data_IF_012417096946
#
_entry.id   IF_012417096946
#
_cell.length_a   1.000
_cell.length_b   1.000
_cell.length_c   1.000
_cell.angle_alpha   90.00
_cell.angle_beta   90.00
_cell.angle_gamma   90.00
#
_symmetry.space_group_name_H-M   'P 1'
#
loop_
_entity.id
_entity.type
_entity.pdbx_description
1 polymer ?
#
# COMPACT_ATOMS: atom_id res chain seq x y z
N UNK A 1 -21.61 -0.85 -106.77
CA UNK A 1 -20.74 -1.49 -107.13
C UNK A 1 -20.78 -2.53 -106.99
N UNK A 2 -20.93 -3.54 -107.00
CA UNK A 2 -20.06 -5.01 -107.66
C UNK A 2 -19.36 -5.75 -106.75
N UNK A 3 -19.01 -7.04 -106.29
CA UNK A 3 -20.00 -8.37 -106.65
C UNK A 3 -19.42 -9.22 -105.81
N UNK A 4 -20.08 -10.50 -104.96
CA UNK A 4 -20.09 -12.02 -105.47
C UNK A 4 -19.21 -12.60 -105.34
N UNK A 5 -19.25 -13.99 -104.85
CA UNK A 5 -19.35 -15.01 -105.06
C UNK A 5 -18.38 -15.44 -103.86
N UNK A 6 -18.16 -16.65 -103.61
CA UNK A 6 -18.56 -18.27 -103.62
C UNK A 6 -18.38 -19.19 -102.28
N UNK A 7 -19.93 -19.49 -101.94
CA UNK A 7 -20.04 -21.48 -101.86
C UNK A 7 -18.88 -22.25 -102.05
N UNK A 8 -18.44 -22.55 -100.96
CA UNK A 8 -17.68 -24.06 -100.87
C UNK A 8 -18.44 -24.56 -99.48
N UNK A 9 -19.65 -25.77 -99.48
CA UNK A 9 -19.49 -26.86 -98.38
C UNK A 9 -18.58 -27.65 -98.12
N UNK A 10 -18.22 -28.33 -96.64
CA UNK A 10 -17.65 -29.34 -96.43
C UNK A 10 -18.72 -29.94 -94.91
N UNK A 11 -19.12 -30.95 -94.90
CA UNK A 11 -19.71 -30.82 -93.83
C UNK A 11 -18.30 -31.69 -92.50
N UNK A 12 -18.37 -31.68 -91.64
CA UNK A 12 -17.33 -32.36 -90.50
C UNK A 12 -18.31 -33.06 -89.11
N UNK A 13 -18.33 -34.03 -89.49
CA UNK A 13 -19.13 -34.70 -88.41
C UNK A 13 -18.63 -34.23 -86.78
N UNK A 14 -20.48 -33.95 -86.12
CA UNK A 14 -20.68 -33.64 -84.79
C UNK A 14 -20.10 -35.04 -84.18
N UNK A 15 -18.64 -35.44 -83.65
CA UNK A 15 -19.35 -36.44 -82.38
C UNK A 15 -19.31 -35.65 -81.38
N UNK A 16 -20.53 -35.78 -80.33
CA UNK A 16 -21.32 -35.45 -79.30
C UNK A 16 -20.30 -36.39 -78.46
N UNK A 17 -19.61 -36.17 -77.43
CA UNK A 17 -18.87 -36.33 -76.49
C UNK A 17 -20.40 -35.87 -75.45
N UNK A 18 -20.91 -37.66 -75.02
CA UNK A 18 -22.35 -37.46 -74.36
C UNK A 18 -21.40 -37.55 -72.87
N UNK A 19 -21.09 -35.77 -72.51
CA UNK A 19 -21.15 -35.62 -70.75
C UNK A 19 -22.02 -36.32 -69.99
N UNK A 20 -22.14 -36.95 -68.81
CA UNK A 20 -22.90 -37.25 -67.91
C UNK A 20 -23.10 -36.32 -67.62
N UNK A 21 -24.90 -35.39 -67.29
CA UNK A 21 -25.07 -34.78 -66.48
C UNK A 21 -24.81 -34.69 -65.15
N UNK A 22 -24.88 -35.77 -63.98
CA UNK A 22 -24.60 -36.05 -63.18
C UNK A 22 -22.90 -35.44 -63.00
N UNK A 23 -21.98 -35.49 -63.77
CA UNK A 23 -20.32 -35.03 -63.76
C UNK A 23 -20.39 -34.16 -63.63
N UNK A 24 -21.21 -33.24 -64.58
CA UNK A 24 -21.12 -31.65 -64.24
C UNK A 24 -21.88 -31.12 -63.35
N UNK A 25 -22.52 -31.60 -62.38
CA UNK A 25 -23.46 -31.14 -61.67
C UNK A 25 -22.90 -31.55 -60.13
N UNK A 26 -21.44 -32.14 -60.52
CA UNK A 26 -20.36 -32.38 -59.15
C UNK A 26 -19.40 -31.49 -59.42
N UNK A 27 -19.24 -31.16 -60.47
CA UNK A 27 -17.87 -29.90 -60.34
C UNK A 27 -18.17 -28.75 -60.42
N UNK A 28 -20.09 -28.30 -60.42
CA UNK A 28 -20.59 -27.12 -60.24
C UNK A 28 -20.87 -26.69 -58.78
N UNK A 29 -21.01 -28.12 -58.14
CA UNK A 29 -21.41 -28.15 -56.66
C UNK A 29 -20.38 -28.09 -56.15
N UNK A 30 -19.23 -28.20 -56.06
CA UNK A 30 -18.45 -28.24 -55.20
C UNK A 30 -18.13 -29.21 -54.86
N UNK A 31 -17.17 -30.52 -54.87
CA UNK A 31 -17.15 -31.83 -53.98
C UNK A 31 -17.22 -31.09 -51.92
N UNK A 32 -17.15 -32.06 -51.36
CA UNK A 32 -17.23 -31.89 -50.14
C UNK A 32 -16.00 -30.89 -49.52
N UNK A 33 -16.07 -29.62 -49.48
CA UNK A 33 -15.38 -28.78 -49.16
C UNK A 33 -14.11 -28.97 -47.98
N UNK A 34 -12.58 -29.63 -48.53
CA UNK A 34 -12.02 -29.94 -47.43
C UNK A 34 -11.96 -29.26 -46.30
N UNK A 35 -12.25 -29.48 -45.37
CA UNK A 35 -12.79 -29.32 -44.12
C UNK A 35 -11.18 -28.32 -43.49
N UNK A 36 -10.81 -27.33 -43.59
CA UNK A 36 -9.65 -26.99 -43.63
C UNK A 36 -9.50 -26.44 -42.10
N UNK A 37 -8.45 -27.92 -41.21
CA UNK A 37 -8.02 -27.84 -40.38
C UNK A 37 -6.79 -27.11 -39.93
N UNK A 38 -6.71 -25.79 -39.23
CA UNK A 38 -6.14 -24.75 -38.54
C UNK A 38 -5.53 -25.20 -37.46
N UNK A 39 -4.23 -25.20 -37.38
CA UNK A 39 -3.46 -25.42 -36.21
C UNK A 39 -3.08 -24.38 -35.37
N UNK A 40 -3.33 -24.69 -34.30
CA UNK A 40 -3.49 -24.00 -33.07
C UNK A 40 -2.84 -24.35 -31.95
N UNK A 41 -2.37 -23.82 -30.91
CA UNK A 41 -1.49 -23.79 -29.72
C UNK A 41 -2.37 -23.95 -28.79
N UNK A 42 -2.44 -24.95 -28.00
CA UNK A 42 -3.73 -25.46 -27.14
C UNK A 42 -3.05 -25.68 -25.58
N UNK A 43 -3.56 -24.93 -24.69
CA UNK A 43 -3.09 -25.76 -22.91
C UNK A 43 -4.54 -25.94 -22.17
N UNK A 44 -4.47 -27.32 -21.83
CA UNK A 44 -4.74 -27.36 -21.34
C UNK A 44 -5.44 -27.40 -19.41
N UNK A 45 -6.22 -27.33 -19.47
CA UNK A 45 -6.63 -25.99 -18.08
C UNK A 45 -6.20 -27.46 -16.68
N UNK A 46 -6.18 -27.09 -15.81
CA UNK A 46 -5.56 -27.79 -14.73
C UNK A 46 -6.06 -26.57 -13.81
N UNK A 47 -6.47 -26.88 -12.33
CA UNK A 47 -6.80 -25.83 -11.49
C UNK A 47 -5.61 -25.67 -10.38
N UNK A 48 -5.04 -24.77 -10.72
CA UNK A 48 -3.97 -24.25 -9.95
C UNK A 48 -4.23 -23.49 -8.39
N UNK A 49 -3.60 -23.70 -7.28
CA UNK A 49 -3.62 -23.21 -6.08
C UNK A 49 -2.90 -21.68 -6.71
N UNK A 50 -3.83 -20.78 -7.21
CA UNK A 50 -3.12 -19.00 -7.11
C UNK A 50 -2.95 -18.35 -5.97
N UNK A 51 -2.70 -18.07 -5.54
CA UNK A 51 -2.24 -16.83 -4.78
C UNK A 51 -2.93 -15.37 -5.59
N UNK A 52 -4.23 -14.93 -5.62
CA UNK A 52 -4.92 -13.99 -5.70
C UNK A 52 -4.12 -12.49 -5.40
N UNK A 53 -3.75 -11.43 -5.59
CA UNK A 53 -3.10 -10.44 -5.67
C UNK A 53 -4.25 -9.08 -6.05
N UNK A 54 -4.50 -8.88 -4.92
CA UNK A 54 -5.05 -7.42 -4.94
C UNK A 54 -3.93 -6.11 -4.82
N UNK A 55 -4.14 -5.59 -5.60
CA UNK A 55 -2.78 -4.28 -5.82
C UNK A 55 -3.90 -2.71 -5.44
N UNK A 56 -2.82 -2.29 -4.72
CA UNK A 56 -3.40 -0.81 -4.21
C UNK A 56 -2.39 0.11 -4.19
N UNK A 57 -2.83 1.07 -4.73
CA UNK A 57 -1.59 2.04 -4.69
C UNK A 57 -1.48 2.83 -3.15
N UNK A 58 -0.65 3.63 -2.71
CA UNK A 58 -0.46 3.81 -1.46
C UNK A 58 0.62 5.17 -1.39
N UNK A 59 0.72 5.35 -0.07
CA UNK A 59 1.71 6.49 0.21
C UNK A 59 2.06 6.18 1.46
N UNK A 60 3.83 6.55 1.79
CA UNK A 60 4.35 6.02 3.24
C UNK A 60 4.39 7.24 4.18
N UNK A 61 3.75 6.67 5.37
CA UNK A 61 3.24 7.01 5.95
C UNK A 61 4.67 7.41 7.01
N UNK A 62 4.79 7.97 8.27
CA UNK A 62 5.41 7.63 9.69
C UNK A 62 5.02 7.08 10.67
N UNK A 63 5.40 5.88 10.69
CA UNK A 63 4.94 5.09 12.13
C UNK A 63 4.36 5.88 13.35
N UNK A 64 5.55 7.47 13.69
CA UNK A 64 5.17 8.13 14.88
C UNK A 64 5.50 9.19 14.19
N UNK A 65 5.12 10.18 14.51
CA UNK A 65 5.52 12.08 14.67
C UNK A 65 4.99 12.58 15.82
N UNK A 66 6.10 13.50 16.40
CA UNK A 66 5.76 14.16 17.59
C UNK A 66 6.10 15.64 17.17
N UNK A 67 5.31 16.76 17.45
CA UNK A 67 5.86 18.12 17.36
C UNK A 67 6.44 18.24 18.83
N UNK A 68 7.59 18.80 18.85
CA UNK A 68 7.97 19.11 20.05
C UNK A 68 7.92 20.73 20.49
N UNK A 69 7.17 21.28 21.49
CA UNK A 69 7.00 22.50 21.57
C UNK A 69 7.89 22.59 23.27
N UNK A 70 7.88 23.80 23.95
CA UNK A 70 8.25 24.54 25.06
C UNK A 70 6.90 24.44 25.88
N UNK A 71 6.62 23.73 27.00
CA UNK A 71 5.50 24.00 28.43
C UNK A 71 5.48 25.92 28.39
N UNK A 72 6.53 26.08 28.98
CA UNK A 72 6.76 27.77 29.21
C UNK A 72 7.19 28.82 28.08
N UNK A 73 7.11 30.03 28.75
CA UNK A 73 7.69 31.47 27.50
C UNK A 73 9.19 31.37 27.96
N UNK A 74 10.05 31.91 26.75
CA UNK A 74 11.60 31.84 27.31
C UNK A 74 12.23 32.38 25.67
N UNK A 75 13.59 32.65 25.88
CA UNK A 75 14.30 33.25 24.96
C UNK A 75 15.51 31.51 24.41
N UNK A 76 15.26 31.98 23.31
CA UNK A 76 15.68 30.74 23.01
C UNK A 76 17.30 30.78 23.16
N UNK A 77 18.29 29.85 23.40
CA UNK A 77 19.78 30.48 24.12
C UNK A 77 20.51 29.10 23.03
N UNK A 78 20.41 27.95 23.60
CA UNK A 78 20.79 26.65 22.61
C UNK A 78 19.87 26.15 21.26
N UNK A 79 20.38 25.90 20.56
CA UNK A 79 19.42 24.82 19.41
C UNK A 79 20.14 24.14 18.59
N UNK A 80 20.62 22.48 19.63
CA UNK A 80 21.87 21.35 19.39
C UNK A 80 21.71 20.27 17.89
N UNK A 81 20.53 21.09 17.10
CA UNK A 81 20.03 20.23 16.44
C UNK A 81 19.62 20.62 14.90
N UNK A 82 19.63 19.77 13.62
CA UNK A 82 19.03 20.81 12.20
C UNK A 82 18.31 19.87 11.66
N UNK A 83 17.17 20.17 11.11
CA UNK A 83 16.67 19.45 9.87
C UNK A 83 17.25 18.26 8.73
N UNK A 84 16.51 17.40 9.33
CA UNK A 84 17.21 16.21 8.61
C UNK A 84 18.50 15.83 9.34
N UNK A 85 19.05 15.76 10.84
CA UNK A 85 19.73 15.61 11.96
C UNK A 85 19.06 13.60 12.51
N UNK A 86 19.85 13.04 12.73
CA UNK A 86 19.02 11.56 13.41
C UNK A 86 19.58 12.13 15.01
N UNK A 87 18.50 11.93 15.67
CA UNK A 87 18.51 11.92 17.29
C UNK A 87 18.20 10.79 17.96
N UNK A 88 18.77 10.70 19.13
CA UNK A 88 18.44 9.47 19.84
C UNK A 88 17.28 9.95 20.95
N UNK A 89 16.61 8.93 22.10
CA UNK A 89 15.75 9.56 22.90
C UNK A 89 16.74 9.92 23.92
N UNK A 90 15.91 11.15 24.89
CA UNK A 90 16.40 11.87 25.73
C UNK A 90 17.82 12.67 25.30
N UNK A 91 17.98 12.59 23.78
CA UNK A 91 19.17 13.97 23.53
C UNK A 91 18.37 15.29 24.05
N UNK A 92 18.99 16.30 24.16
CA UNK A 92 19.31 17.48 24.28
C UNK A 92 18.96 18.22 22.92
N UNK A 93 17.58 18.88 22.40
CA UNK A 93 17.87 19.40 21.15
C UNK A 93 17.43 21.13 21.15
N UNK A 94 17.27 21.38 22.19
CA UNK A 94 17.24 23.00 22.58
C UNK A 94 17.08 23.13 23.88
N UNK A 95 17.67 24.59 23.95
CA UNK A 95 17.13 25.36 25.69
C UNK A 95 17.18 26.52 25.49
N UNK A 96 15.86 27.05 26.14
CA UNK A 96 15.52 28.40 26.69
C UNK A 96 15.67 28.95 27.82
N UNK A 97 16.14 29.79 27.92
CA UNK A 97 16.08 30.92 29.36
C UNK A 97 14.95 31.88 29.74
N UNK A 98 14.08 31.60 30.21
CA UNK A 98 13.19 32.71 31.33
C UNK A 98 13.55 32.78 32.83
N UNK A 99 13.52 34.12 32.91
CA UNK A 99 14.12 35.30 34.38
C UNK A 99 13.24 34.30 34.74
N UNK A 100 12.13 34.63 34.70
CA UNK A 100 10.64 34.44 35.20
C UNK A 100 10.74 33.16 36.20
N UNK A 101 11.32 31.86 35.40
CA UNK A 101 11.07 30.85 36.42
C UNK A 101 12.44 30.37 37.10
N UNK A 102 13.46 31.27 36.23
CA UNK A 102 15.16 31.48 37.56
C UNK A 102 14.51 32.09 38.90
N UNK A 103 13.79 33.09 38.56
CA UNK A 103 13.43 34.24 40.35
C UNK A 103 12.15 32.95 40.73
N UNK A 104 11.28 32.44 39.87
CA UNK A 104 10.40 31.78 40.78
C UNK A 104 11.49 30.52 41.41
N UNK A 105 12.22 29.79 41.30
CA UNK A 105 12.89 28.89 41.67
C UNK A 105 13.85 28.79 42.52
N UNK A 106 14.40 30.49 42.91
CA UNK A 106 15.09 31.18 43.50
C UNK A 106 14.16 31.42 44.57
N UNK A 107 13.04 31.83 44.71
CA UNK A 107 12.16 32.33 45.77
C UNK A 107 11.12 30.77 46.52
N UNK A 108 11.18 29.66 45.68
CA UNK A 108 10.80 28.83 46.16
C UNK A 108 11.94 28.16 47.21
N UNK A 109 13.28 28.50 46.82
CA UNK A 109 14.29 27.84 47.27
C UNK A 109 14.56 28.60 48.57
N UNK A 110 14.69 29.37 48.43
CA UNK A 110 14.92 30.61 50.01
C UNK A 110 13.50 30.40 51.23
N UNK A 111 12.23 29.42 50.13
CA UNK A 111 11.08 29.95 51.30
C UNK A 111 11.40 28.34 51.82
N UNK A 112 11.85 27.08 51.02
CA UNK A 112 12.61 25.66 51.54
C UNK A 112 13.56 26.08 52.59
N UNK A 113 14.36 26.84 52.77
CA UNK A 113 15.50 27.12 53.44
C UNK A 113 15.21 27.64 54.59
N UNK A 114 13.89 28.63 54.49
CA UNK A 114 13.31 29.16 55.70
C UNK A 114 12.58 28.10 56.57
N UNK A 115 11.79 27.13 55.89
CA UNK A 115 10.87 26.41 56.31
C UNK A 115 12.11 25.24 56.76
N UNK A 116 12.65 24.73 56.48
CA UNK A 116 13.97 23.39 56.83
C UNK A 116 14.90 24.30 57.88
N UNK A 117 14.95 25.40 58.47
CA UNK A 117 15.66 26.06 59.55
C UNK A 117 14.64 26.02 60.34
N UNK A 118 13.53 26.17 60.47
CA UNK A 118 12.84 26.72 60.99
C UNK A 118 12.23 24.95 61.71
N UNK A 119 11.75 24.59 61.32
CA UNK A 119 11.65 22.68 60.82
C UNK A 119 12.89 21.90 62.10
N UNK A 120 14.30 22.36 62.01
CA UNK A 120 15.22 21.97 62.63
C UNK A 120 15.58 23.10 64.11
N UNK A 121 14.95 23.65 64.10
CA UNK A 121 14.81 24.63 65.61
C UNK A 121 13.95 23.65 66.48
N UNK A 122 13.17 23.97 65.51
CA UNK A 122 11.72 23.12 66.71
C UNK A 122 11.89 22.22 66.95
N UNK A 123 12.40 21.21 66.26
CA UNK A 123 12.17 19.66 66.22
C UNK A 123 13.26 19.54 67.59
N UNK A 124 14.50 20.32 68.13
CA UNK A 124 14.88 20.06 69.12
C UNK A 124 14.04 20.13 70.46
N UNK A 125 13.39 21.06 70.15
CA UNK A 125 12.50 21.78 71.33
C UNK A 125 11.25 20.39 71.33
N UNK A 126 10.53 20.23 70.80
CA UNK A 126 9.90 18.90 70.12
C UNK A 126 10.68 17.36 70.86
N UNK A 127 11.64 17.47 70.14
CA UNK A 127 12.52 15.76 71.50
C UNK A 127 12.44 16.34 72.65
N UNK A 128 12.61 17.20 72.98
CA UNK A 128 12.25 17.62 74.53
C UNK A 128 11.30 17.52 75.44
N UNK A 129 9.94 17.49 74.61
CA UNK A 129 8.64 17.34 75.15
C UNK A 129 8.04 18.18 75.50
N UNK A 130 8.75 19.75 75.12
CA UNK A 130 8.22 21.44 75.10
C UNK A 130 7.69 21.70 74.06
N UNK A 131 7.55 21.04 72.85
CA UNK A 131 6.37 21.19 72.46
C UNK A 131 5.12 20.89 71.81
N UNK A 132 3.61 21.90 71.96
CA UNK A 132 2.47 21.16 72.01
C UNK A 132 2.66 20.13 70.39
N UNK A 133 1.98 19.34 70.42
CA UNK A 133 1.95 18.64 68.82
C UNK A 133 1.26 18.76 68.10
N UNK A 134 0.50 19.97 68.44
CA UNK A 134 -0.42 21.21 66.99
C UNK A 134 0.90 21.70 66.63
N UNK A 135 1.46 22.29 67.30
CA UNK A 135 2.87 22.78 66.69
C UNK A 135 3.64 22.50 66.22
N UNK A 136 4.03 21.10 66.23
CA UNK A 136 5.10 20.38 65.80
C UNK A 136 4.43 20.24 64.60
N UNK A 137 3.40 19.61 64.31
CA UNK A 137 2.38 19.11 62.96
C UNK A 137 2.29 20.30 62.03
N UNK A 138 1.99 21.69 62.30
CA UNK A 138 2.36 22.88 61.49
C UNK A 138 3.35 22.99 61.30
N UNK A 139 4.74 22.98 61.90
CA UNK A 139 5.95 23.06 61.37
C UNK A 139 6.13 21.57 60.22
N UNK A 140 5.42 20.64 60.52
CA UNK A 140 5.53 19.39 59.23
C UNK A 140 5.20 19.94 58.25
N UNK A 141 3.85 20.30 58.37
CA UNK A 141 2.84 20.66 57.15
C UNK A 141 3.52 22.08 56.40
N UNK A 142 4.15 22.73 57.04
CA UNK A 142 4.83 23.97 56.10
C UNK A 142 5.98 23.61 55.79
N UNK A 143 6.66 22.57 56.38
CA UNK A 143 7.98 22.35 55.56
C UNK A 143 7.81 21.55 54.35
N UNK A 144 6.64 20.56 54.17
CA UNK A 144 6.30 19.93 53.47
C UNK A 144 5.18 20.86 52.10
N UNK A 145 5.05 21.88 52.63
CA UNK A 145 4.20 22.60 51.59
C UNK A 145 5.42 23.60 50.94
N UNK A 146 6.36 23.85 51.64
CA UNK A 146 7.39 24.99 50.90
C UNK A 146 8.94 23.78 50.36
N UNK A 147 8.44 22.58 49.75
CA UNK A 147 9.39 21.55 49.21
C UNK A 147 8.57 21.15 48.43
N UNK A 148 7.37 21.06 48.45
CA UNK A 148 6.92 20.99 47.20
C UNK A 148 6.42 22.10 46.26
N UNK A 149 6.41 23.45 46.65
CA UNK A 149 6.71 24.29 46.00
C UNK A 149 8.24 24.41 45.59
N UNK A 150 8.73 24.15 45.97
CA UNK A 150 10.23 23.82 45.38
C UNK A 150 10.03 22.91 44.22
N UNK A 151 9.87 22.16 44.06
CA UNK A 151 9.60 20.50 43.56
C UNK A 151 9.36 21.31 41.97
N UNK A 152 8.26 21.67 42.14
CA UNK A 152 7.53 22.53 41.32
C UNK A 152 7.95 23.29 40.61
N UNK A 153 8.32 24.14 41.07
CA UNK A 153 9.95 25.45 40.62
C UNK A 153 10.51 24.63 39.94
N UNK A 154 11.21 23.53 40.38
CA UNK A 154 12.24 23.04 39.81
C UNK A 154 12.25 21.93 38.27
N UNK A 155 11.05 21.60 38.52
CA UNK A 155 10.56 20.84 37.32
C UNK A 155 9.93 21.89 36.22
N UNK A 156 9.45 23.26 37.00
CA UNK A 156 9.10 23.83 35.93
C UNK A 156 10.72 24.52 34.98
N UNK A 157 11.67 24.50 35.68
CA UNK A 157 12.89 25.01 34.91
C UNK A 157 13.45 23.97 34.04
N UNK A 158 13.06 22.63 34.67
CA UNK A 158 13.81 21.67 33.70
C UNK A 158 13.13 21.54 32.36
N UNK A 159 11.87 21.78 32.35
CA UNK A 159 10.79 22.11 30.68
C UNK A 159 10.95 23.25 30.07
N UNK A 160 11.99 23.81 30.33
CA UNK A 160 12.86 24.66 29.56
C UNK A 160 13.98 24.32 28.62
N UNK A 161 14.37 23.01 28.67
CA UNK A 161 15.24 22.04 28.35
C UNK A 161 14.66 21.23 27.46
N UNK A 162 14.47 21.11 26.40
CA UNK A 162 13.74 20.22 25.21
C UNK A 162 14.91 18.67 25.21
N UNK A 163 14.06 17.79 25.06
CA UNK A 163 14.52 16.61 25.09
C UNK A 163 13.85 15.71 24.03
N UNK A 164 14.85 14.45 23.30
CA UNK A 164 13.95 13.97 22.24
C UNK A 164 12.93 12.87 22.74
N UNK A 165 11.58 13.14 23.10
CA UNK A 165 10.96 11.94 23.24
C UNK A 165 11.17 10.35 23.17
N UNK A 166 11.78 10.68 21.67
CA UNK A 166 11.60 9.43 20.39
C UNK A 166 12.83 9.36 19.71
N UNK A 167 13.31 8.26 19.46
CA UNK A 167 14.70 8.47 18.63
C UNK A 167 13.96 8.54 17.09
N UNK A 168 14.70 9.36 16.15
CA UNK A 168 13.95 9.41 14.77
C UNK A 168 14.71 10.42 14.16
N UNK A 169 13.88 11.16 13.10
CA UNK A 169 15.11 12.03 12.60
C UNK A 169 14.51 13.91 12.81
N UNK A 170 14.68 14.80 13.20
CA UNK A 170 14.15 16.11 13.11
C UNK A 170 13.87 16.59 11.50
N UNK A 171 12.49 17.12 10.87
CA UNK A 171 11.93 16.81 10.14
C UNK A 171 11.63 18.59 9.47
N UNK A 172 11.60 19.01 10.72
CA UNK A 172 11.38 20.50 10.71
C UNK A 172 11.77 21.18 11.73
N UNK A 173 12.42 22.44 11.37
CA UNK A 173 13.21 23.09 13.03
C UNK A 173 12.78 24.62 12.51
N UNK A 174 11.06 25.49 13.37
CA UNK A 174 10.62 27.00 13.16
C UNK A 174 10.98 26.97 14.08
N UNK A 175 12.13 27.61 14.69
CA UNK A 175 12.87 28.70 15.62
C UNK A 175 14.50 28.85 15.06
N UNK A 176 14.57 29.96 15.79
CA UNK A 176 15.96 30.84 15.46
C UNK A 176 16.60 31.20 17.08
N UNK A 177 17.90 31.02 17.19
CA UNK A 177 18.60 31.29 18.66
C UNK A 177 18.06 32.85 18.57
N UNK A 178 17.89 33.51 19.87
CA UNK A 178 17.66 34.62 20.22
C UNK A 178 16.08 34.83 19.95
N UNK A 179 15.33 34.00 19.23
CA UNK A 179 13.73 34.17 19.57
C UNK A 179 12.76 34.18 20.61
N UNK A 180 11.78 34.47 21.29
CA UNK A 180 10.71 34.32 22.05
C UNK A 180 10.36 32.81 21.77
N UNK A 181 10.17 32.19 22.89
CA UNK A 181 9.43 30.83 22.61
C UNK A 181 8.01 31.16 23.33
N UNK A 182 7.18 30.79 22.51
CA UNK A 182 5.44 30.79 22.78
C UNK A 182 5.08 29.29 23.42
N UNK A 183 4.74 29.48 24.63
CA UNK A 183 4.26 28.38 25.24
C UNK A 183 3.18 27.43 24.21
N UNK A 184 3.43 25.89 24.52
CA UNK A 184 2.61 25.11 23.14
C UNK A 184 2.78 24.89 22.19
N UNK A 185 3.38 26.04 21.45
CA UNK A 185 3.59 26.38 20.03
C UNK A 185 4.83 25.62 19.54
N UNK A 186 5.03 24.38 18.06
CA UNK A 186 5.75 23.89 18.36
C UNK A 186 6.75 24.35 17.35
N UNK A 187 8.24 23.98 17.63
CA UNK A 187 9.40 24.72 17.22
C UNK A 187 10.06 23.15 16.12
N UNK A 188 9.82 22.17 16.36
CA UNK A 188 10.49 21.24 15.73
C UNK A 188 9.74 19.63 15.59
N UNK A 189 10.00 19.08 14.44
CA UNK A 189 9.04 18.11 14.37
C UNK A 189 10.06 17.18 14.69
N UNK A 190 9.66 15.83 15.28
CA UNK A 190 10.53 14.16 14.76
C UNK A 190 10.12 13.33 14.36
N UNK A 191 10.17 12.45 13.68
CA UNK A 191 9.53 11.39 13.20
C UNK A 191 10.88 10.15 13.22
N UNK A 192 9.78 8.83 13.44
CA UNK A 192 10.45 8.03 13.97
C UNK A 192 10.47 6.97 12.69
N UNK A 193 11.53 6.47 11.65
CA UNK A 193 11.46 6.20 10.63
C UNK A 193 11.38 4.47 11.00
N UNK A 194 11.56 3.62 12.34
CA UNK A 194 11.20 2.47 12.00
C UNK A 194 10.13 2.15 12.29
N UNK A 195 9.19 2.75 11.98
CA UNK A 195 7.56 1.99 11.88
C UNK A 195 7.35 2.63 10.75
N UNK A 196 7.70 2.53 9.71
CA UNK A 196 7.19 3.41 8.38
C UNK A 196 6.07 2.16 8.18
N UNK A 197 4.45 3.00 7.71
CA UNK A 197 3.67 2.54 6.99
C UNK A 197 3.54 3.04 5.78
N UNK A 198 2.80 2.09 5.41
CA UNK A 198 1.72 2.42 3.45
C UNK A 198 0.69 2.84 3.71
N UNK A 199 0.07 3.98 3.66
CA UNK A 199 -1.69 3.65 3.81
C UNK A 199 -2.03 3.46 2.20
N UNK A 200 -2.90 2.78 2.36
CA UNK A 200 -4.08 2.53 0.98
C UNK A 200 -4.83 2.86 1.21
N UNK A 201 -5.43 2.85 0.59
CA UNK A 201 -7.21 2.98 0.23
C UNK A 201 -7.95 1.85 -0.71
N UNK A 202 -8.22 1.11 0.20
CA UNK A 202 -9.02 -0.02 0.06
C UNK A 202 -10.81 0.08 -0.22
N UNK A 203 -11.53 -0.37 -1.51
CA UNK A 203 -12.78 -0.25 -2.11
C UNK A 203 -13.63 -1.11 -1.07
N UNK A 204 -14.75 -0.62 -0.43
CA UNK A 204 -15.90 -1.24 0.35
C UNK A 204 -16.32 -2.62 -0.54
N UNK A 205 -16.18 -3.04 -1.76
CA UNK A 205 -16.07 -3.92 -2.28
C UNK A 205 -15.24 -5.32 -1.54
N UNK A 206 -13.73 -4.75 -0.90
CA UNK A 206 -13.06 -5.93 -1.35
C UNK A 206 -12.64 -5.85 0.54
N UNK A 207 -13.05 -4.61 1.37
CA UNK A 207 -12.44 -4.88 2.66
C UNK A 207 -12.76 -5.68 3.33
N UNK A 208 -13.76 -6.61 3.15
CA UNK A 208 -14.16 -7.67 4.01
C UNK A 208 -13.21 -9.11 3.65
N UNK A 209 -12.17 -8.83 2.59
CA UNK A 209 -11.32 -9.59 2.40
C UNK A 209 -9.99 -9.45 2.71
N UNK A 210 -9.49 -8.10 3.65
CA UNK A 210 -8.53 -8.03 4.13
C UNK A 210 -8.69 -8.00 5.52
N UNK A 211 -7.55 -8.52 5.96
CA UNK A 211 -7.84 -9.43 7.77
C UNK A 211 -6.73 -9.04 8.08
N UNK A 212 -6.08 -8.37 9.59
CA UNK A 212 -5.43 -8.00 9.93
C UNK A 212 -3.74 -9.36 10.20
N UNK A 213 -2.87 -8.62 10.06
CA UNK A 213 -1.62 -9.92 10.17
C UNK A 213 -1.57 -10.14 8.62
N UNK A 214 -2.72 -9.94 7.93
CA UNK A 214 -2.70 -10.51 6.18
C UNK A 214 -0.70 -9.74 5.53
N UNK A 215 -0.16 -10.99 4.89
CA UNK A 215 1.36 -10.43 4.54
C UNK A 215 0.97 -9.66 2.96
N UNK A 216 1.84 -8.41 2.80
CA UNK A 216 1.64 -7.64 2.15
C UNK A 216 3.12 -7.85 1.34
N UNK A 217 3.27 -7.17 0.06
CA UNK A 217 4.56 -7.13 -0.90
C UNK A 217 4.16 -5.48 -1.45
N UNK A 218 5.43 -5.07 -0.81
CA UNK A 218 5.23 -3.26 -0.94
C UNK A 218 6.27 -3.05 -2.43
N UNK A 219 5.80 -2.27 -3.31
CA UNK A 219 6.87 -2.12 -4.25
C UNK A 219 7.08 -0.32 -4.25
N UNK A 220 8.07 0.29 -4.11
CA UNK A 220 8.64 1.16 -4.20
C UNK A 220 9.21 1.96 -5.58
N UNK A 221 8.24 3.09 -6.51
CA UNK A 221 8.73 2.83 -7.79
C UNK A 221 10.39 4.08 -7.72
N UNK A 222 9.85 4.81 -7.09
CA UNK A 222 11.46 5.77 -6.48
C UNK A 222 12.77 4.99 -6.31
N UNK A 223 12.29 4.06 -5.80
CA UNK A 223 13.84 3.04 -5.18
C UNK A 223 14.05 2.07 -6.24
N UNK A 224 13.69 2.34 -7.73
CA UNK A 224 14.06 1.46 -8.86
C UNK A 224 13.16 0.30 -8.46
N UNK A 225 11.67 0.03 -7.90
CA UNK A 225 11.06 -0.86 -7.81
C UNK A 225 11.28 -1.81 -7.11
N UNK A 226 12.06 -1.35 -5.45
CA UNK A 226 12.69 -2.20 -4.63
C UNK A 226 11.23 -2.77 -4.03
N UNK A 227 11.73 -3.82 -3.71
CA UNK A 227 10.36 -4.50 -2.89
C UNK A 227 10.47 -4.58 -1.16
N UNK A 228 9.86 -4.73 -0.58
CA UNK A 228 9.39 -4.62 0.97
C UNK A 228 8.53 -5.35 1.24
N UNK A 229 8.55 -6.58 2.16
CA UNK A 229 7.81 -7.08 2.99
C UNK A 229 7.08 -6.29 3.89
N UNK A 230 5.36 -6.58 4.11
CA UNK A 230 5.18 -5.53 5.22
C UNK A 230 3.75 -6.93 5.50
N UNK A 231 3.06 -6.19 6.33
CA UNK A 231 1.89 -6.51 7.22
C UNK A 231 0.90 -5.98 7.24
N UNK A 232 -0.49 -5.98 7.33
CA UNK A 232 -1.93 -5.41 7.91
C UNK A 232 -1.43 -4.89 9.17
N UNK A 233 -1.07 -3.96 9.69
CA UNK A 233 -1.64 -3.28 11.03
C UNK A 233 -2.90 -3.12 11.46
N UNK A 234 -3.18 -2.01 10.16
CA UNK A 234 -4.40 -1.17 10.92
C UNK A 234 -5.16 -1.36 9.59
N UNK A 235 -7.09 -1.53 10.49
CA UNK A 235 -7.98 -1.93 9.36
C UNK A 235 -9.27 -0.36 10.14
N UNK A 236 -8.84 0.58 9.43
CA UNK A 236 -10.36 1.70 9.39
C UNK A 236 -11.50 1.12 9.71
N UNK A 237 -12.36 1.42 10.55
CA UNK A 237 -13.91 0.55 10.88
C UNK A 237 -14.73 2.14 9.96
N UNK A 238 -14.16 3.37 9.36
CA UNK A 238 -15.11 4.09 8.49
C UNK A 238 -14.54 4.12 7.77
N UNK A 239 -15.38 4.20 6.67
CA UNK A 239 -15.20 4.66 4.95
C UNK A 239 -14.38 6.51 5.03
N UNK A 240 -13.72 6.49 4.20
CA UNK A 240 -13.39 7.93 3.69
C UNK A 240 -14.36 8.56 2.63
N UNK A 241 -15.35 9.56 3.36
CA UNK A 241 -16.55 10.23 2.82
C UNK A 241 -16.03 10.68 1.29
N UNK A 242 -15.06 10.91 1.12
CA UNK A 242 -14.87 11.51 0.04
C UNK A 242 -14.36 10.63 -0.93
N UNK A 243 -13.90 9.13 -0.61
CA UNK A 243 -13.05 8.94 -1.92
C UNK A 243 -14.04 6.96 -1.32
N UNK A 244 -15.11 6.74 -0.95
CA UNK A 244 -15.56 5.49 -0.54
C UNK A 244 -14.89 4.75 -0.34
N UNK A 245 -13.77 4.61 0.61
CA UNK A 245 -12.83 3.98 0.62
C UNK A 245 -12.40 4.02 2.06
N UNK A 246 -12.03 2.18 2.37
CA UNK A 246 -11.54 2.46 3.83
C UNK A 246 -10.09 2.39 3.86
N UNK A 247 -9.18 3.23 4.39
CA UNK A 247 -7.92 3.11 4.92
C UNK A 247 -7.56 1.97 5.62
N UNK A 248 -6.02 1.68 4.98
CA UNK A 248 -5.90 0.27 5.45
C UNK A 248 -4.19 0.56 5.65
N UNK A 249 -3.47 0.58 6.81
CA UNK A 249 -2.03 1.01 7.23
C UNK A 249 -1.22 -0.57 6.92
N UNK A 250 -0.31 -0.49 6.30
CA UNK A 250 0.52 -2.08 6.08
C UNK A 250 1.75 -1.57 6.76
N UNK A 251 2.35 -1.97 7.46
CA UNK A 251 3.63 -1.93 8.10
C UNK A 251 4.91 -2.54 7.26
N UNK A 252 5.84 -1.68 7.04
CA UNK A 252 6.83 -2.68 6.50
C UNK A 252 7.57 -3.28 7.07
N UNK A 253 7.85 -4.33 6.98
CA UNK A 253 9.08 -4.71 7.66
C UNK A 253 10.52 -4.80 7.22
N UNK A 254 11.41 -4.27 8.41
CA UNK A 254 12.87 -3.71 8.08
C UNK A 254 13.19 -2.69 7.01
N UNK A 255 12.25 -1.37 7.64
CA UNK A 255 12.44 -0.17 6.58
C UNK A 255 14.01 -0.03 6.87
N UNK A 256 14.41 0.41 5.41
CA UNK A 256 15.67 0.69 5.34
C UNK A 256 15.96 2.47 5.39
N UNK A 257 17.04 3.01 5.32
CA UNK A 257 17.35 4.14 5.48
C UNK A 257 16.74 5.50 4.21
N UNK A 258 16.19 4.22 2.72
CA UNK A 258 16.00 5.19 1.85
C UNK A 258 14.67 5.54 1.61
N UNK A 259 13.81 4.71 2.49
CA UNK A 259 12.25 4.73 2.61
C UNK A 259 12.31 5.95 3.72
N UNK A 260 11.31 7.06 2.38
CA UNK A 260 10.65 8.16 3.29
C UNK A 260 9.42 8.87 3.38
N UNK A 261 8.71 9.13 4.22
CA UNK A 261 7.39 9.49 4.06
C UNK A 261 6.73 10.55 3.00
N UNK A 262 6.20 10.32 2.47
CA UNK A 262 5.48 10.80 1.37
C UNK A 262 5.91 10.47 0.42
N UNK A 263 6.60 9.20 -0.23
CA UNK A 263 7.08 8.44 -1.42
C UNK A 263 5.39 7.74 -1.49
N UNK A 264 5.56 7.17 -3.23
CA UNK A 264 3.99 6.18 -3.29
C UNK A 264 4.75 4.97 -3.50
N UNK A 265 3.94 4.35 -2.94
CA UNK A 265 4.23 2.67 -2.86
C UNK A 265 2.88 2.04 -3.58
N UNK A 266 3.10 0.73 -4.23
CA UNK A 266 2.25 0.01 -4.73
C UNK A 266 2.27 -1.28 -3.57
N UNK A 267 0.82 -1.42 -3.15
CA UNK A 267 1.14 -2.75 -2.07
C UNK A 267 0.26 -4.07 -2.70
N UNK A 268 0.60 -5.02 -2.28
CA UNK A 268 0.29 -5.61 -3.23
C UNK A 268 -0.16 -7.02 -1.86
N UNK A 269 -1.48 -7.04 -1.67
CA UNK A 269 -1.93 -7.96 -0.84
C UNK A 269 -1.69 -9.62 -1.26
N UNK A 270 -1.69 -10.02 -0.36
CA UNK A 270 -1.90 -11.87 -0.52
C UNK A 270 -3.38 -12.08 -0.19
N UNK A 271 -3.89 -12.85 -0.71
CA UNK A 271 -5.70 -12.87 -0.77
C UNK A 271 -5.39 -14.59 -0.42
N UNK A 272 -5.99 -15.43 -0.06
CA UNK A 272 -5.68 -16.83 0.13
C UNK A 272 -5.47 -17.55 -1.38
N UNK A 273 -5.19 -18.60 -1.42
CA UNK A 273 -5.07 -19.40 -2.21
C UNK A 273 -6.07 -20.13 -2.42
N UNK A 274 -7.00 -19.49 -3.75
CA UNK A 274 -8.04 -20.14 -4.57
C UNK A 274 -7.78 -21.09 -5.38
N UNK A 275 -8.10 -22.22 -5.36
CA UNK A 275 -8.10 -23.39 -6.73
C UNK A 275 -8.80 -22.31 -7.44
N UNK A 276 -7.96 -22.13 -8.69
CA UNK A 276 -8.73 -21.02 -9.79
C UNK A 276 -8.26 -21.26 -10.81
N UNK A 277 -8.88 -21.04 -11.76
CA UNK A 277 -8.09 -21.43 -13.42
C UNK A 277 -7.79 -20.23 -13.68
N UNK A 278 -6.56 -20.48 -14.09
CA UNK A 278 -5.52 -19.24 -14.70
C UNK A 278 -5.26 -19.39 -15.88
N UNK A 279 -4.90 -18.68 -16.85
CA UNK A 279 -5.15 -18.81 -18.29
C UNK A 279 -4.42 -17.76 -18.50
N UNK A 280 -3.19 -17.75 -19.79
CA UNK A 280 -2.57 -16.60 -20.13
C UNK A 280 -3.50 -15.56 -20.72
N UNK A 281 -3.15 -13.90 -20.82
CA UNK A 281 -3.96 -12.86 -20.27
C UNK A 281 -4.10 -13.08 -21.98
N UNK A 282 -3.07 -13.05 -23.29
CA UNK A 282 -3.37 -12.83 -24.83
C UNK A 282 -4.54 -13.94 -25.10
N UNK A 283 -4.74 -15.28 -24.45
CA UNK A 283 -6.04 -15.84 -24.76
C UNK A 283 -6.72 -15.30 -24.47
N UNK A 284 -7.18 -13.86 -23.65
CA UNK A 284 -8.75 -13.73 -23.72
C UNK A 284 -8.77 -12.55 -24.44
N UNK A 285 -10.02 -12.85 -25.12
CA UNK A 285 -10.63 -11.66 -26.15
C UNK A 285 -11.61 -10.99 -25.51
N UNK A 286 -12.12 -9.77 -26.36
CA UNK A 286 -12.95 -8.80 -26.17
C UNK A 286 -13.99 -8.69 -27.35
N UNK A 287 -15.46 -8.86 -27.28
CA UNK A 287 -16.19 -8.33 -28.23
C UNK A 287 -17.12 -7.59 -27.74
N UNK A 288 -18.36 -7.45 -28.73
CA UNK A 288 -19.62 -6.37 -27.90
C UNK A 288 -20.08 -7.26 -27.16
N UNK A 289 -20.14 -8.60 -27.09
CA UNK A 289 -20.83 -9.44 -25.72
C UNK A 289 -20.52 -9.66 -24.65
N UNK A 290 -18.77 -9.42 -24.76
CA UNK A 290 -18.21 -9.34 -23.16
C UNK A 290 -16.66 -9.97 -23.58
N UNK A 291 -16.21 -11.37 -22.48
CA UNK A 291 -14.86 -11.17 -22.88
C UNK A 291 -14.68 -12.97 -22.68
N UNK A 292 -14.24 -13.38 -23.81
CA UNK A 292 -14.14 -14.91 -24.24
C UNK A 292 -13.22 -15.69 -24.29
N UNK A 293 -13.11 -16.95 -24.57
CA UNK A 293 -12.26 -17.30 -25.41
C UNK A 293 -11.97 -18.44 -26.05
N UNK A 294 -11.30 -18.94 -26.68
CA UNK A 294 -11.38 -19.94 -27.75
C UNK A 294 -11.16 -21.14 -27.34
N UNK A 295 -11.74 -22.43 -27.29
CA UNK A 295 -11.52 -23.86 -26.61
C UNK A 295 -11.98 -25.12 -27.86
N UNK A 296 -10.39 -26.13 -27.70
CA UNK A 296 -10.94 -26.43 -28.43
C UNK A 296 -11.78 -27.66 -28.14
N UNK A 297 -13.01 -28.30 -28.63
CA UNK A 297 -13.83 -29.18 -28.08
C UNK A 297 -14.20 -29.65 -29.32
N UNK A 298 -14.25 -31.35 -28.85
CA UNK A 298 -14.21 -32.07 -30.05
C UNK A 298 -13.51 -31.99 -31.18
N UNK A 299 -12.41 -31.25 -31.41
CA UNK A 299 -11.09 -30.78 -32.35
C UNK A 299 -12.10 -29.59 -33.16
N UNK A 300 -12.58 -28.57 -32.59
CA UNK A 300 -13.43 -27.63 -32.99
C UNK A 300 -13.37 -26.45 -32.10
N UNK A 301 -13.40 -25.46 -32.67
CA UNK A 301 -13.54 -24.13 -31.70
C UNK A 301 -14.88 -23.62 -31.92
N UNK A 302 -14.66 -23.45 -30.39
CA UNK A 302 -16.06 -23.17 -29.44
C UNK A 302 -15.20 -21.99 -28.76
N UNK A 303 -16.57 -21.11 -29.18
CA UNK A 303 -16.38 -19.55 -27.82
C UNK A 303 -16.75 -19.58 -26.54
N UNK A 304 -16.10 -20.23 -25.55
CA UNK A 304 -16.19 -19.37 -24.06
C UNK A 304 -16.47 -18.58 -23.42
N UNK A 305 -17.15 -17.32 -23.09
CA UNK A 305 -17.65 -16.35 -22.65
C UNK A 305 -16.95 -16.57 -20.83
N UNK A 306 -16.57 -15.89 -20.32
CA UNK A 306 -15.91 -15.87 -18.86
C UNK A 306 -15.94 -14.57 -18.54
N UNK A 307 -16.06 -14.70 -17.09
CA UNK A 307 -15.65 -13.72 -15.64
C UNK A 307 -14.54 -13.76 -15.31
N UNK A 308 -13.70 -12.78 -15.20
CA UNK A 308 -12.41 -12.44 -14.34
C UNK A 308 -12.50 -12.20 -13.53
N UNK A 309 -11.63 -12.34 -12.21
CA UNK A 309 -11.79 -11.99 -10.87
C UNK A 309 -10.31 -11.52 -10.28
N UNK A 310 -9.42 -11.73 -11.37
CA UNK A 310 -8.04 -11.05 -11.04
C UNK A 310 -7.12 -11.75 -11.55
N UNK A 311 -5.59 -11.41 -11.37
CA UNK A 311 -4.44 -11.16 -11.92
C UNK A 311 -3.57 -12.14 -11.24
N UNK A 312 -2.69 -13.05 -11.59
CA UNK A 312 -2.26 -13.86 -11.32
C UNK A 312 -0.35 -13.39 -11.79
N UNK A 313 0.87 -13.97 -11.11
CA UNK A 313 1.79 -13.78 -11.87
C UNK A 313 1.98 -15.13 -12.77
N UNK A 314 0.94 -15.77 -13.48
CA UNK A 314 1.33 -16.61 -14.31
C UNK A 314 0.01 -16.13 -15.70
N UNK A 315 -0.75 -15.14 -15.41
CA UNK A 315 -2.19 -14.71 -16.04
C UNK A 315 -3.02 -13.87 -15.72
N UNK A 316 -4.37 -13.98 -16.16
CA UNK A 316 -5.64 -14.13 -15.50
C UNK A 316 -6.02 -15.10 -14.84
N UNK A 317 -6.90 -14.65 -13.57
CA UNK A 317 -7.55 -15.71 -13.07
C UNK A 317 -9.43 -15.50 -13.46
N UNK A 318 -9.64 -16.75 -13.94
CA UNK A 318 -10.95 -16.91 -14.54
C UNK A 318 -12.02 -17.33 -13.31
N UNK A 319 -12.90 -16.59 -12.84
CA UNK A 319 -13.98 -17.40 -12.19
C UNK A 319 -14.87 -18.03 -12.78
N UNK A 320 -15.67 -17.33 -13.97
CA UNK A 320 -16.87 -18.97 -14.70
C UNK A 320 -16.48 -18.76 -15.87
N UNK A 321 -16.54 -20.01 -16.34
CA UNK A 321 -17.06 -19.87 -17.89
C UNK A 321 -15.75 -20.40 -18.46
N UNK A 322 -15.15 -21.18 -17.25
CA UNK A 322 -14.23 -22.31 -17.83
C UNK A 322 -14.33 -23.74 -16.81
N UNK A 323 -14.05 -24.89 -17.27
CA UNK A 323 -13.96 -26.22 -16.51
C UNK A 323 -12.58 -27.00 -16.38
N UNK A 324 -12.46 -27.31 -15.55
CA UNK A 324 -11.35 -28.49 -15.17
C UNK A 324 -10.90 -28.98 -16.27
N UNK A 325 -9.92 -29.26 -17.37
CA UNK A 325 -10.04 -30.35 -18.30
C UNK A 325 -10.40 -29.59 -19.90
N UNK A 326 -10.92 -28.33 -19.95
CA UNK A 326 -11.21 -27.51 -20.43
C UNK A 326 -9.82 -27.46 -21.69
N UNK A 327 -9.50 -27.18 -22.96
CA UNK A 327 -8.51 -27.17 -23.84
C UNK A 327 -8.98 -25.69 -24.32
N UNK A 328 -8.16 -24.60 -23.69
CA UNK A 328 -8.15 -23.16 -24.26
C UNK A 328 -6.95 -23.28 -25.16
N UNK A 329 -7.55 -22.17 -26.51
CA UNK A 329 -6.17 -22.00 -27.18
C UNK A 329 -6.02 -20.66 -27.36
N UNK A 330 -4.27 -20.89 -26.85
CA UNK A 330 -3.45 -19.72 -26.91
C UNK A 330 -2.89 -18.98 -27.64
N UNK A 331 -2.62 -19.88 -28.83
CA UNK A 331 -2.13 -19.22 -29.64
C UNK A 331 -2.63 -19.71 -31.63
N UNK A 332 -2.63 -18.88 -32.37
CA UNK A 332 -2.88 -19.23 -33.76
C UNK A 332 -5.09 -18.59 -34.06
N UNK A 333 -5.59 -17.93 -32.72
CA UNK A 333 -6.50 -17.81 -32.17
C UNK A 333 -7.36 -16.40 -33.88
N UNK A 334 -6.40 -16.14 -34.08
CA UNK A 334 -6.78 -15.24 -35.02
C UNK A 334 -7.25 -15.90 -36.71
N UNK A 335 -6.82 -16.58 -36.76
CA UNK A 335 -7.59 -17.26 -37.87
C UNK A 335 -8.41 -18.44 -37.72
N UNK A 336 -8.75 -18.23 -36.95
CA UNK A 336 -10.00 -19.48 -36.33
C UNK A 336 -11.49 -18.53 -36.37
N UNK A 337 -12.59 -19.40 -36.57
CA UNK A 337 -14.12 -18.99 -36.07
C UNK A 337 -15.12 -19.83 -36.03
N UNK A 338 -15.78 -19.86 -35.01
CA UNK A 338 -16.74 -20.78 -34.52
C UNK A 338 -16.83 -22.03 -35.26
N UNK A 339 -16.77 -23.21 -34.74
CA UNK A 339 -16.95 -24.26 -35.34
C UNK A 339 -15.97 -24.79 -36.23
N UNK A 340 -14.82 -24.43 -36.56
CA UNK A 340 -13.86 -24.58 -37.48
C UNK A 340 -13.10 -25.71 -37.00
N UNK A 341 -12.43 -26.75 -37.58
CA UNK A 341 -11.44 -27.73 -37.13
C UNK A 341 -10.28 -27.34 -37.11
N UNK A 342 -9.43 -27.51 -35.99
CA UNK A 342 -8.93 -27.30 -34.92
C UNK A 342 -7.94 -28.87 -34.53
N UNK A 343 -5.93 -28.51 -34.70
CA UNK A 343 -5.75 -29.24 -34.91
C UNK A 343 -4.52 -28.74 -33.61
N UNK A 344 -3.98 -29.54 -33.02
CA UNK A 344 -2.98 -29.13 -31.98
C UNK A 344 -1.42 -28.81 -32.97
N UNK A 345 -1.02 -28.30 -32.86
CA UNK A 345 0.36 -28.17 -33.33
C UNK A 345 1.48 -28.15 -32.39
N UNK A 346 2.69 -29.63 -32.20
CA UNK A 346 3.54 -29.66 -31.64
C UNK A 346 4.65 -28.68 -31.93
N UNK A 347 4.69 -28.50 -30.49
CA UNK A 347 6.22 -27.07 -30.03
C UNK A 347 7.14 -27.78 -30.37
N UNK A 348 8.13 -27.43 -31.91
CA UNK A 348 9.00 -28.32 -31.78
C UNK A 348 10.41 -27.42 -30.42
#
# INVERSE_FOLDING_TARGET
>A
MKAKHILWLLPLLLTACHEDPQQLKEKLLGGPAEERVVPVGIQRIDSVNSTVYNSYPGYLEEGQSIDIAFKYGGTLQHLNVKEGERVRKGQVLAQASSPTLENTLRSAQASLDQAQDAYNRLKKVHDNGSLPEIKWKEMETNLEKAQSAYELAQSMMQDNTLTAPISGIVTAVDAQIGENTIPLKPIMKIINTEGIVVKIAVPETEIGQINMDDQAEIVIPALDNRRYSGKVTEKSMTASLLTHSYPVKVTVNQPDKDLRPGMIGKVELFSSAIQSIVIPANAVLINKDGKFVWVADDGRATRKFITLSGYSGKGVIVSEGLSQGDHVIIEGYQKISEGMKVSEYEKN
#
